data_IF_664335043530
#
_entry.id   IF_664335043530
#
_cell.length_a   1.000
_cell.length_b   1.000
_cell.length_c   1.000
_cell.angle_alpha   90.00
_cell.angle_beta   90.00
_cell.angle_gamma   90.00
#
_symmetry.space_group_name_H-M   'P 1'
#
loop_
_entity.id
_entity.type
_entity.pdbx_description
1 polymer ?
#
# COMPACT_ATOMS: atom_id res chain seq x y z
N UNK A 1 -2.81 4.50 -1.22
CA UNK A 1 -2.92 5.20 -0.61
C UNK A 1 -4.19 6.08 -0.22
N UNK A 2 -5.45 5.85 0.54
CA UNK A 2 -6.68 6.45 0.16
C UNK A 2 -6.39 8.05 0.18
N UNK A 3 -6.93 9.48 -0.15
CA UNK A 3 -6.87 10.31 -0.05
C UNK A 3 -7.36 10.74 1.23
N UNK A 4 -6.88 11.77 1.95
CA UNK A 4 -7.14 12.18 3.07
C UNK A 4 -8.63 13.02 2.98
N UNK A 5 -8.37 14.09 1.62
CA UNK A 5 -9.59 14.70 1.50
C UNK A 5 -10.67 13.62 1.37
N UNK A 6 -10.66 12.90 0.37
CA UNK A 6 -12.08 12.08 0.37
C UNK A 6 -12.05 10.94 1.54
N UNK A 7 -11.34 10.60 2.43
CA UNK A 7 -11.82 9.85 4.24
C UNK A 7 -12.07 11.27 4.84
N UNK A 8 -12.19 12.52 4.39
CA UNK A 8 -12.86 13.19 5.95
C UNK A 8 -14.15 13.80 5.24
N UNK A 9 -14.41 13.45 3.84
CA UNK A 9 -15.42 14.05 3.30
C UNK A 9 -16.81 12.71 3.02
N UNK A 10 -16.27 11.68 2.91
CA UNK A 10 -17.22 10.32 3.05
C UNK A 10 -16.60 8.98 4.07
N UNK A 11 -16.74 9.55 4.50
CA UNK A 11 -15.89 8.55 6.36
C UNK A 11 -16.90 7.44 6.02
N UNK A 12 -18.32 7.46 6.41
CA UNK A 12 -18.92 6.41 6.62
C UNK A 12 -18.62 5.19 5.00
N UNK A 13 -18.45 5.88 3.93
CA UNK A 13 -18.13 4.95 2.62
C UNK A 13 -16.77 4.15 3.16
N UNK A 14 -16.19 4.81 3.88
CA UNK A 14 -14.86 3.98 3.93
C UNK A 14 -15.01 3.19 5.17
N UNK A 15 -15.54 3.26 6.17
CA UNK A 15 -16.04 2.38 7.16
C UNK A 15 -16.90 1.12 6.60
N UNK A 16 -17.82 1.05 5.76
CA UNK A 16 -18.34 0.65 5.08
C UNK A 16 -17.70 -0.73 4.65
N UNK A 17 -16.89 0.42 3.94
CA UNK A 17 -15.47 -1.21 3.09
C UNK A 17 -14.95 -1.62 4.07
N UNK A 18 -14.56 -0.88 5.34
CA UNK A 18 -13.26 -2.27 6.25
C UNK A 18 -14.77 -3.34 6.77
N UNK A 19 -15.56 -2.49 6.82
CA UNK A 19 -16.32 -3.79 7.51
C UNK A 19 -17.00 -4.52 6.07
N UNK A 20 -16.93 -4.24 4.81
CA UNK A 20 -17.68 -5.06 3.92
C UNK A 20 -15.95 -6.52 3.85
N UNK A 21 -14.82 -6.02 3.92
CA UNK A 21 -13.33 -6.87 4.30
C UNK A 21 -13.18 -7.05 5.31
N UNK A 22 -14.05 -7.56 6.33
CA UNK A 22 -13.73 -8.31 7.78
C UNK A 22 -12.69 -7.28 8.65
N UNK A 23 -12.44 -6.25 8.25
CA UNK A 23 -11.22 -5.49 8.83
C UNK A 23 -11.72 -4.55 10.12
N UNK A 24 -11.27 -3.97 10.72
CA UNK A 24 -11.59 -2.76 11.95
C UNK A 24 -12.06 -1.66 11.28
N UNK A 25 -13.29 -1.32 11.59
CA UNK A 25 -13.85 0.52 11.12
C UNK A 25 -12.99 0.86 12.02
N UNK A 26 -12.20 1.02 12.84
CA UNK A 26 -11.81 2.38 13.94
C UNK A 26 -10.34 2.93 13.69
N UNK A 27 -9.93 2.10 12.43
CA UNK A 27 -8.98 2.37 11.84
C UNK A 27 -9.43 4.23 10.82
N UNK A 28 -10.83 4.19 10.72
CA UNK A 28 -11.36 5.41 9.57
C UNK A 28 -10.94 6.45 10.75
N UNK A 29 -11.54 6.45 12.12
CA UNK A 29 -11.57 7.78 12.86
C UNK A 29 -10.27 7.62 13.52
N UNK A 30 -9.20 6.84 13.73
CA UNK A 30 -7.59 6.80 13.97
C UNK A 30 -6.66 7.54 13.10
N UNK A 31 -7.16 7.28 11.79
CA UNK A 31 -6.63 8.15 10.56
C UNK A 31 -7.27 9.83 10.55
N UNK A 32 -8.29 9.87 10.54
CA UNK A 32 -9.41 11.00 11.32
C UNK A 32 -8.69 12.00 11.99
N UNK A 33 -8.68 11.80 12.99
CA UNK A 33 -7.79 12.01 14.30
C UNK A 33 -6.79 12.40 14.36
N UNK A 34 -5.30 11.48 13.42
CA UNK A 34 -4.26 11.75 13.54
C UNK A 34 -4.11 13.05 12.08
N UNK A 35 -4.39 13.28 11.34
CA UNK A 35 -5.18 14.24 10.29
C UNK A 35 -5.66 15.30 10.67
N UNK A 36 -6.26 15.43 11.73
CA UNK A 36 -7.24 16.77 12.78
C UNK A 36 -5.49 17.38 13.62
N UNK A 37 -4.67 16.40 13.90
CA UNK A 37 -3.27 16.54 14.59
C UNK A 37 -2.70 17.37 13.65
N UNK A 38 -2.74 16.49 12.84
CA UNK A 38 -1.32 16.97 11.57
C UNK A 38 -1.79 18.68 10.98
N UNK A 39 -2.95 18.71 10.41
CA UNK A 39 -3.84 19.62 10.42
C UNK A 39 -3.63 21.15 11.42
N UNK A 40 -3.46 20.81 12.57
CA UNK A 40 -3.58 21.33 13.56
C UNK A 40 -1.93 21.92 13.65
N UNK A 41 -1.07 21.32 13.76
CA UNK A 41 0.39 21.40 14.29
C UNK A 41 1.22 22.03 12.75
N UNK A 42 0.56 21.62 11.51
CA UNK A 42 0.78 22.85 10.13
C UNK A 42 0.35 24.09 10.79
N UNK A 43 -0.84 24.52 10.53
CA UNK A 43 -0.91 25.72 11.03
C UNK A 43 -0.24 26.60 11.83
N UNK A 44 -0.31 25.45 13.49
CA UNK A 44 0.36 26.19 14.47
C UNK A 44 1.95 26.63 13.99
N UNK A 45 2.84 25.65 13.40
CA UNK A 45 4.05 25.85 12.81
C UNK A 45 4.42 27.15 11.42
N UNK A 46 3.02 26.98 10.81
CA UNK A 46 2.77 28.29 10.21
C UNK A 46 2.13 29.87 10.38
N UNK A 47 1.79 29.70 11.87
CA UNK A 47 2.16 30.89 12.52
C UNK A 47 2.79 31.56 13.04
N UNK A 48 3.85 30.55 13.92
CA UNK A 48 5.00 30.66 14.16
C UNK A 48 6.22 31.23 13.08
N UNK A 49 5.99 30.79 12.45
CA UNK A 49 7.00 31.02 10.90
C UNK A 49 6.71 32.28 10.78
N UNK A 50 4.93 32.66 10.76
CA UNK A 50 4.61 34.29 10.23
C UNK A 50 4.82 35.08 10.98
N UNK A 51 5.12 35.00 12.55
CA UNK A 51 5.46 35.55 13.69
C UNK A 51 6.84 35.89 13.51
N UNK A 52 7.94 34.98 12.89
CA UNK A 52 9.11 34.55 13.54
C UNK A 52 9.72 35.83 11.98
N UNK A 53 9.29 35.79 10.97
CA UNK A 53 9.40 36.75 9.69
C UNK A 53 9.06 38.15 9.81
N UNK A 54 8.11 38.45 10.86
CA UNK A 54 7.73 39.86 10.80
C UNK A 54 8.88 40.36 11.96
N UNK A 55 9.05 39.74 12.92
CA UNK A 55 9.83 39.45 14.13
C UNK A 55 11.21 39.70 13.72
N UNK A 56 11.99 39.13 12.71
CA UNK A 56 13.00 39.37 11.60
C UNK A 56 12.76 40.99 10.61
N UNK A 57 12.10 41.16 10.62
CA UNK A 57 11.46 42.59 9.74
C UNK A 57 11.87 43.67 10.84
N UNK A 58 11.47 43.64 11.77
CA UNK A 58 11.47 44.44 12.95
C UNK A 58 12.64 44.64 13.53
N UNK A 59 13.38 43.56 13.75
CA UNK A 59 14.96 43.41 14.27
C UNK A 59 15.82 44.59 13.19
N UNK A 60 15.91 44.07 11.63
CA UNK A 60 16.06 45.09 10.79
C UNK A 60 16.17 46.26 10.89
N UNK A 61 14.39 46.91 11.13
CA UNK A 61 14.36 48.38 11.28
C UNK A 61 14.42 49.03 12.56
N UNK A 62 14.82 48.37 13.75
CA UNK A 62 15.20 48.74 14.88
C UNK A 62 16.16 49.69 15.42
N UNK A 63 16.00 50.60 16.05
CA UNK A 63 17.45 51.80 16.97
C UNK A 63 18.28 50.38 17.37
N UNK A 64 19.64 51.04 17.57
CA UNK A 64 20.06 50.63 18.28
C UNK A 64 20.01 49.99 19.88
N UNK A 65 19.41 50.88 20.12
CA UNK A 65 18.99 50.63 21.71
C UNK A 65 18.45 49.17 22.21
N UNK A 66 16.94 49.49 21.07
CA UNK A 66 15.95 48.25 21.18
C UNK A 66 16.53 47.03 20.65
N UNK A 67 17.33 47.45 19.87
CA UNK A 67 17.83 45.83 19.01
C UNK A 67 18.42 44.60 20.29
N UNK A 68 18.90 44.50 20.80
CA UNK A 68 19.02 43.27 22.32
C UNK A 68 17.99 42.68 22.61
N UNK A 69 16.90 43.65 23.24
CA UNK A 69 15.79 43.10 23.88
C UNK A 69 14.79 42.36 22.26
N UNK A 70 14.72 42.76 21.38
CA UNK A 70 14.34 42.18 19.70
C UNK A 70 14.91 40.65 19.74
N UNK A 71 16.29 40.90 19.31
CA UNK A 71 17.31 39.47 19.41
C UNK A 71 16.57 38.49 20.28
N UNK A 72 16.31 38.65 21.89
CA UNK A 72 16.53 37.46 22.79
C UNK A 72 14.97 37.37 21.92
N UNK A 73 14.09 37.87 22.07
CA UNK A 73 12.55 37.30 21.76
C UNK A 73 12.77 36.46 20.37
N UNK A 74 13.93 37.30 19.26
CA UNK A 74 13.51 36.36 18.12
C UNK A 74 14.72 35.15 18.30
N UNK A 75 15.27 34.46 19.55
CA UNK A 75 15.82 33.78 19.39
C UNK A 75 14.80 32.58 20.49
N UNK A 76 14.09 33.37 21.17
CA UNK A 76 12.89 32.24 21.65
C UNK A 76 11.84 31.72 20.54
N UNK A 77 11.56 32.74 19.68
CA UNK A 77 11.07 32.39 18.56
C UNK A 77 11.19 31.26 17.97
N UNK A 78 12.98 31.47 17.05
CA UNK A 78 13.19 30.58 16.51
C UNK A 78 13.43 28.72 17.38
N UNK A 79 13.56 29.26 18.37
CA UNK A 79 13.55 27.69 19.08
C UNK A 79 11.94 27.11 19.09
N UNK A 80 11.14 28.08 19.40
CA UNK A 80 9.67 27.70 19.28
C UNK A 80 9.15 27.16 17.82
N UNK A 81 9.75 27.71 17.01
CA UNK A 81 9.06 27.20 15.48
C UNK A 81 10.28 25.82 15.18
N UNK A 82 11.09 25.88 15.68
CA UNK A 82 11.57 24.17 15.69
C UNK A 82 11.31 23.57 16.32
N UNK A 83 11.11 23.63 17.85
CA UNK A 83 9.77 22.49 17.82
C UNK A 83 8.71 22.58 16.91
N UNK A 84 7.86 23.29 16.29
CA UNK A 84 6.98 23.41 15.68
C UNK A 84 7.14 22.30 14.73
N UNK A 85 7.81 22.43 14.01
CA UNK A 85 8.60 21.99 12.69
C UNK A 85 9.04 20.60 12.84
N UNK A 86 9.53 19.92 14.48
CA UNK A 86 9.41 18.80 14.65
C UNK A 86 8.15 18.23 14.91
N UNK A 87 7.37 18.64 15.64
CA UNK A 87 5.89 18.39 16.24
C UNK A 87 5.04 17.96 14.56
N UNK A 88 5.36 18.91 13.76
CA UNK A 88 4.60 18.58 12.42
C UNK A 88 5.09 17.48 11.81
N UNK A 89 6.23 17.53 11.89
CA UNK A 89 7.13 16.57 10.91
C UNK A 89 6.68 14.91 11.74
N UNK A 90 6.55 14.88 12.86
CA UNK A 90 5.99 13.39 13.19
C UNK A 90 4.30 13.44 12.97
N UNK A 91 3.85 14.59 13.32
CA UNK A 91 2.22 14.24 13.06
C UNK A 91 2.28 14.18 11.51
N UNK A 92 2.74 13.98 10.66
CA UNK A 92 2.90 13.79 9.12
C UNK A 92 3.26 12.58 9.11
N UNK A 93 4.29 12.13 9.90
CA UNK A 93 5.11 10.46 9.89
C UNK A 93 3.72 9.66 10.40
N UNK A 94 3.21 10.12 11.74
CA UNK A 94 2.21 9.18 12.33
C UNK A 94 0.93 9.28 11.42
N UNK A 95 0.85 10.21 10.47
CA UNK A 95 -0.79 10.12 9.82
C UNK A 95 -0.23 8.98 8.55
N UNK A 96 0.64 9.09 8.17
CA UNK A 96 1.40 8.61 6.90
C UNK A 96 1.35 6.52 7.33
N UNK A 97 2.01 6.34 8.46
CA UNK A 97 1.82 5.41 9.64
C UNK A 97 0.55 4.97 9.30
N UNK A 98 -0.84 5.50 9.88
CA UNK A 98 -1.80 4.72 10.19
C UNK A 98 -2.67 4.60 8.88
N UNK A 99 -2.29 5.48 7.81
CA UNK A 99 -2.93 5.34 6.80
C UNK A 99 -2.61 4.34 6.06
N UNK A 100 -1.32 3.71 6.13
CA UNK A 100 -1.09 2.58 5.56
C UNK A 100 -1.70 1.30 5.92
N UNK A 101 -2.10 1.53 6.86
CA UNK A 101 -2.92 0.10 7.18
C UNK A 101 -4.53 0.18 6.74
N UNK A 102 -4.92 1.21 6.51
CA UNK A 102 -5.93 1.27 5.85
C UNK A 102 -6.25 0.99 4.44
N UNK A 103 -7.20 -0.58 3.52
CA UNK A 103 -7.44 -1.27 2.68
C UNK A 103 -8.31 -0.12 2.08
N UNK A 104 -7.65 -0.63 0.59
CA UNK A 104 -8.44 0.64 -0.55
C UNK A 104 -9.82 0.48 -0.30
N UNK A 105 -10.67 1.96 -0.95
CA UNK A 105 -12.13 1.20 -0.56
C UNK A 105 -12.86 0.23 -1.78
N UNK A 106 -13.16 -1.01 -1.10
CA UNK A 106 -14.38 -1.76 -2.14
C UNK A 106 -15.02 -1.13 -3.05
N UNK A 107 -15.11 -1.45 -4.11
CA UNK A 107 -16.09 -1.30 -5.14
C UNK A 107 -17.70 -1.68 -5.25
N UNK A 108 -18.73 -0.97 -5.44
CA UNK A 108 -19.83 -1.11 -4.88
C UNK A 108 -20.54 -2.60 -5.34
N UNK A 109 -20.09 -2.94 -6.77
CA UNK A 109 -20.67 -4.22 -6.98
C UNK A 109 -20.02 -5.57 -6.57
N UNK A 110 -18.79 -5.10 -5.49
CA UNK A 110 -17.93 -6.14 -5.26
C UNK A 110 -18.70 -7.02 -4.06
N UNK A 111 -18.88 -8.23 -4.11
CA UNK A 111 -19.77 -9.22 -3.07
C UNK A 111 -19.22 -9.18 -1.72
N UNK A 112 -19.73 -8.83 -0.47
CA UNK A 112 -18.99 -8.50 0.94
C UNK A 112 -18.98 -10.11 1.49
N UNK A 113 -18.38 -10.55 1.82
CA UNK A 113 -18.44 -11.58 2.31
C UNK A 113 -16.62 -12.21 1.86
N UNK A 114 -16.76 -13.79 2.40
CA UNK A 114 -15.30 -14.67 2.38
C UNK A 114 -15.42 -15.09 1.41
N UNK A 115 -14.41 -16.11 1.05
CA UNK A 115 -14.26 -16.84 -0.02
C UNK A 115 -15.20 -17.43 -0.71
N UNK A 116 -16.47 -18.09 -0.03
CA UNK A 116 -17.41 -18.47 -0.21
C UNK A 116 -18.65 -18.15 -0.89
N UNK A 117 -18.41 -16.58 -0.80
CA UNK A 117 -19.31 -15.14 -1.11
C UNK A 117 -19.16 -15.09 -2.26
N UNK A 118 -18.34 -15.60 -2.89
CA UNK A 118 -17.81 -14.83 -4.72
C UNK A 118 -19.05 -15.26 -5.82
N UNK A 119 -19.43 -14.15 -6.78
CA UNK A 119 -20.18 -14.32 -7.67
C UNK A 119 -19.88 -15.17 -9.19
N UNK A 120 -20.49 -15.94 -9.60
CA UNK A 120 -19.90 -16.30 -10.69
C UNK A 120 -20.32 -15.37 -11.86
N UNK A 121 -19.52 -15.13 -12.58
CA UNK A 121 -19.43 -14.02 -13.62
C UNK A 121 -20.04 -15.28 -15.36
N UNK A 122 -19.23 -15.92 -15.11
CA UNK A 122 -19.22 -16.50 -16.74
C UNK A 122 -18.99 -18.17 -16.46
N UNK A 123 -19.40 -19.13 -17.43
CA UNK A 123 -18.68 -20.07 -17.46
C UNK A 123 -18.40 -19.98 -18.93
N UNK A 124 -16.90 -20.26 -19.43
CA UNK A 124 -15.87 -20.21 -20.63
C UNK A 124 -15.91 -21.94 -20.54
N UNK A 125 -16.21 -22.74 -21.90
CA UNK A 125 -16.64 -24.22 -22.07
C UNK A 125 -16.82 -25.15 -21.30
N UNK A 126 -16.68 -26.15 -21.65
CA UNK A 126 -17.41 -27.55 -20.49
C UNK A 126 -16.13 -28.39 -19.97
N UNK A 127 -16.34 -28.77 -18.32
CA UNK A 127 -15.53 -29.51 -17.65
C UNK A 127 -15.52 -30.99 -18.48
N UNK A 128 -14.63 -31.46 -19.06
CA UNK A 128 -14.27 -32.76 -19.54
C UNK A 128 -14.83 -34.09 -19.06
N UNK A 129 -15.44 -34.63 -20.04
CA UNK A 129 -16.00 -35.96 -19.24
C UNK A 129 -14.90 -36.90 -19.68
N UNK A 130 -14.47 -37.63 -18.88
CA UNK A 130 -13.82 -38.54 -18.82
C UNK A 130 -14.05 -40.13 -18.60
N UNK A 131 -13.78 -41.06 -19.47
CA UNK A 131 -14.47 -42.57 -19.78
C UNK A 131 -13.53 -43.67 -18.27
N UNK A 132 -12.83 -42.47 -17.46
CA UNK A 132 -11.82 -43.41 -16.46
C UNK A 132 -11.79 -41.96 -15.65
N UNK A 133 -11.28 -43.12 -14.60
CA UNK A 133 -10.66 -42.30 -13.05
C UNK A 133 -9.53 -41.00 -13.12
N UNK A 134 -10.06 -39.56 -13.39
CA UNK A 134 -8.88 -38.82 -13.58
C UNK A 134 -7.55 -38.94 -12.38
N UNK A 135 -6.24 -39.09 -12.84
CA UNK A 135 -5.25 -39.03 -12.39
C UNK A 135 -4.96 -37.34 -11.63
N UNK A 136 -4.63 -37.10 -10.53
CA UNK A 136 -4.03 -35.67 -10.35
C UNK A 136 -2.70 -34.89 -11.34
N UNK A 137 -2.50 -34.01 -11.02
CA UNK A 137 -1.77 -33.49 -12.14
C UNK A 137 0.03 -34.13 -11.33
N UNK A 138 0.44 -34.35 -9.91
CA UNK A 138 1.33 -34.54 -9.53
C UNK A 138 1.51 -36.23 -9.84
N UNK A 139 0.51 -36.94 -9.25
CA UNK A 139 0.47 -38.24 -9.65
C UNK A 139 0.79 -38.16 -11.27
N UNK A 140 0.20 -37.49 -12.36
CA UNK A 140 0.56 -37.98 -13.80
C UNK A 140 2.20 -37.12 -13.85
N UNK A 141 2.53 -36.00 -13.41
CA UNK A 141 4.22 -35.64 -13.05
C UNK A 141 4.84 -36.24 -13.36
N UNK A 142 4.84 -37.08 -11.71
CA UNK A 142 5.67 -38.38 -11.68
C UNK A 142 5.83 -39.38 -12.82
N UNK A 143 4.50 -39.77 -13.11
CA UNK A 143 4.28 -41.19 -14.10
C UNK A 143 5.17 -40.98 -14.85
N UNK A 144 5.54 -39.30 -15.39
CA UNK A 144 6.19 -38.67 -17.07
C UNK A 144 7.24 -38.49 -16.92
N UNK A 145 7.66 -38.11 -15.70
CA UNK A 145 9.00 -37.56 -14.98
C UNK A 145 9.28 -35.98 -15.12
N UNK A 146 8.04 -35.35 -15.37
CA UNK A 146 7.92 -33.82 -15.30
C UNK A 146 7.66 -33.39 -14.02
N UNK A 147 7.43 -33.69 -12.95
CA UNK A 147 7.75 -33.09 -11.50
C UNK A 147 8.60 -34.21 -10.24
N UNK A 148 9.23 -33.87 -9.80
CA UNK A 148 10.18 -34.24 -9.09
C UNK A 148 10.53 -33.65 -8.03
N UNK A 149 9.05 -33.78 -6.61
CA UNK A 149 8.30 -33.42 -5.30
C UNK A 149 9.77 -33.91 -4.04
N UNK A 150 10.06 -34.86 -4.63
CA UNK A 150 11.07 -35.58 -3.74
C UNK A 150 12.42 -34.60 -3.53
N UNK A 151 13.25 -34.46 -4.43
CA UNK A 151 14.08 -34.07 -4.78
C UNK A 151 13.84 -32.21 -4.25
N UNK A 152 13.38 -31.76 -4.84
CA UNK A 152 12.78 -30.49 -4.22
C UNK A 152 12.60 -30.30 -2.78
N UNK A 153 12.15 -31.36 -2.10
CA UNK A 153 11.57 -31.31 -0.74
C UNK A 153 13.08 -31.60 0.15
N UNK A 154 13.84 -32.76 -0.20
CA UNK A 154 15.14 -33.11 -0.30
C UNK A 154 15.76 -30.98 0.12
N UNK A 155 16.29 -30.66 -1.19
CA UNK A 155 17.10 -29.35 -1.14
C UNK A 155 16.58 -27.98 -0.81
N UNK A 156 15.22 -27.75 -0.65
CA UNK A 156 14.39 -26.75 -0.52
C UNK A 156 13.61 -26.78 0.23
N UNK A 157 12.84 -28.23 0.67
CA UNK A 157 12.38 -27.99 2.12
C UNK A 157 10.40 -28.28 1.48
N UNK A 158 9.71 -28.14 2.46
CA UNK A 158 8.17 -28.23 1.73
C UNK A 158 7.71 -27.14 1.15
N UNK A 159 7.08 -27.64 -0.10
CA UNK A 159 6.06 -26.66 -1.14
C UNK A 159 7.41 -26.83 -2.26
N UNK A 160 8.09 -27.09 -2.50
CA UNK A 160 9.45 -26.90 -3.51
C UNK A 160 9.35 -28.43 -4.26
N UNK A 161 9.45 -28.22 -5.19
CA UNK A 161 9.53 -29.51 -6.75
C UNK A 161 10.62 -28.78 -7.90
N UNK A 162 11.00 -29.99 -8.13
CA UNK A 162 11.95 -29.49 -9.60
C UNK A 162 10.61 -29.78 -10.80
N UNK A 163 10.64 -28.96 -11.78
CA UNK A 163 10.38 -29.36 -13.13
C UNK A 163 11.25 -30.40 -13.77
N UNK A 164 11.16 -31.31 -14.39
CA UNK A 164 11.77 -31.99 -15.31
C UNK A 164 11.94 -32.37 -16.97
N UNK A 165 12.90 -32.71 -17.57
CA UNK A 165 12.40 -33.21 -18.94
C UNK A 165 11.60 -32.53 -19.78
N UNK A 166 10.01 -32.96 -20.35
CA UNK A 166 9.18 -32.52 -20.13
C UNK A 166 8.24 -31.32 -19.39
N UNK A 167 8.44 -31.67 -18.59
CA UNK A 167 7.65 -30.17 -17.35
C UNK A 167 8.37 -29.12 -17.49
N UNK A 168 9.57 -29.18 -17.80
CA UNK A 168 10.61 -27.76 -17.85
C UNK A 168 10.33 -27.69 -19.59
N UNK A 169 9.85 -28.30 -20.23
CA UNK A 169 10.07 -27.78 -21.09
C UNK A 169 8.81 -27.30 -21.36
N UNK A 170 7.54 -27.82 -20.85
CA UNK A 170 6.39 -26.90 -21.12
C UNK A 170 6.20 -25.98 -20.10
N UNK A 171 6.89 -25.56 -18.94
CA UNK A 171 7.07 -23.99 -18.27
C UNK A 171 7.25 -23.31 -19.46
N UNK A 172 8.40 -23.22 -20.25
CA UNK A 172 9.13 -22.66 -21.42
C UNK A 172 8.16 -22.46 -22.46
N UNK A 173 7.97 -23.28 -22.67
CA UNK A 173 6.74 -23.43 -24.01
C UNK A 173 5.70 -22.14 -23.53
N UNK A 174 5.35 -22.16 -22.43
CA UNK A 174 3.59 -21.58 -21.78
C UNK A 174 4.10 -20.10 -21.34
N UNK A 175 5.23 -19.91 -20.65
CA UNK A 175 5.70 -18.66 -20.41
C UNK A 175 5.92 -17.60 -21.75
N UNK A 176 7.05 -18.27 -22.76
CA UNK A 176 6.44 -17.90 -23.91
C UNK A 176 5.73 -17.54 -24.99
N UNK A 177 4.27 -18.49 -24.79
CA UNK A 177 3.34 -18.12 -25.32
C UNK A 177 2.80 -17.08 -24.64
N UNK A 178 2.71 -16.91 -23.38
CA UNK A 178 1.88 -15.87 -22.66
C UNK A 178 2.66 -14.16 -23.06
N UNK A 179 4.34 -14.44 -23.12
CA UNK A 179 4.57 -13.05 -23.20
C UNK A 179 4.20 -12.72 -25.21
N UNK A 180 4.16 -13.75 -25.72
CA UNK A 180 4.06 -13.81 -27.45
C UNK A 180 2.13 -13.05 -27.42
N UNK A 181 1.44 -13.78 -26.43
CA UNK A 181 0.25 -13.05 -26.62
C UNK A 181 0.08 -11.60 -25.92
N UNK A 182 0.93 -11.46 -25.25
CA UNK A 182 0.60 -10.29 -24.59
C UNK A 182 1.48 -9.23 -25.53
N UNK A 183 2.07 -8.96 -26.08
CA UNK A 183 2.89 -8.83 -27.34
C UNK A 183 2.54 -8.81 -28.50
N UNK A 184 1.54 -9.32 -28.56
CA UNK A 184 0.85 -9.11 -29.82
C UNK A 184 -0.41 -8.32 -29.08
N UNK A 185 -0.94 -8.01 -28.09
CA UNK A 185 -1.77 -7.24 -27.22
C UNK A 185 -1.18 -5.97 -26.93
N UNK A 186 0.09 -5.71 -27.58
CA UNK A 186 0.94 -4.59 -27.24
C UNK A 186 1.00 -4.33 -25.89
N UNK A 187 1.44 -5.15 -24.96
CA UNK A 187 2.45 -5.29 -24.11
C UNK A 187 3.81 -5.03 -24.16
N UNK A 188 4.31 -4.39 -23.38
CA UNK A 188 6.07 -4.28 -23.50
C UNK A 188 6.61 -5.24 -22.54
N UNK A 189 7.24 -6.11 -23.01
CA UNK A 189 7.87 -7.22 -22.03
C UNK A 189 9.19 -6.70 -21.21
N UNK A 190 8.77 -6.95 -19.83
CA UNK A 190 10.14 -6.24 -18.80
C UNK A 190 10.74 -7.40 -17.85
N UNK A 191 12.14 -7.63 -17.82
CA UNK A 191 12.53 -8.56 -17.07
C UNK A 191 13.35 -7.81 -15.49
N UNK A 192 12.29 -7.61 -14.65
CA UNK A 192 12.36 -6.58 -13.26
C UNK A 192 13.90 -7.73 -12.35
N UNK A 193 14.98 -7.04 -11.45
CA UNK A 193 15.33 -7.39 -10.48
C UNK A 193 14.42 -8.44 -9.88
N UNK A 194 14.68 -9.96 -9.41
CA UNK A 194 13.93 -10.50 -8.25
C UNK A 194 14.98 -10.87 -7.04
#
# INVERSE_FOLDING_TARGET
MIDLKFLRENPDRVRSSQIARGEDPTLVESVIAADEARRTAIAEFEALRAEQNTLSKAVGAAAKEDRPALLETSKALAEKVKGADTAKSAAEERVREILLNLSNVVEEDVPVGGEADFKIIEHVGTPREFSFEPKDHVELGKILGAIDTERGAKVSGARFYYLTGVGALLEFALVNMAISQAGAAGFIPVIPPV
#
